data_IF_595443816624
#
_entry.id   IF_595443816624
#
_cell.length_a   1.000
_cell.length_b   1.000
_cell.length_c   1.000
_cell.angle_alpha   90.00
_cell.angle_beta   90.00
_cell.angle_gamma   90.00
#
_symmetry.space_group_name_H-M   'P 1'
#
loop_
_entity.id
_entity.type
_entity.pdbx_description
1 polymer ?
#
# COMPACT_ATOMS: atom_id res chain seq x y z
N UNK A 1 30.56 -17.49 -1.53
CA UNK A 1 30.16 -16.55 0.67
C UNK A 1 28.76 -16.26 -0.03
N UNK A 2 28.01 -17.13 1.34
CA UNK A 2 27.17 -16.57 1.49
C UNK A 2 27.14 -15.34 2.60
N UNK A 3 26.59 -14.28 1.71
CA UNK A 3 25.99 -12.70 2.59
C UNK A 3 24.84 -12.98 3.77
N UNK A 4 24.95 -14.06 4.72
CA UNK A 4 23.86 -14.65 5.59
C UNK A 4 23.54 -13.05 6.41
N UNK A 5 23.63 -11.58 6.05
CA UNK A 5 23.65 -10.75 6.05
C UNK A 5 21.97 -10.62 6.71
N UNK A 6 21.58 -11.34 7.60
CA UNK A 6 20.09 -11.39 8.42
C UNK A 6 19.66 -10.28 8.74
N UNK A 7 19.06 -10.00 7.98
CA UNK A 7 18.81 -8.08 8.00
C UNK A 7 17.35 -8.28 9.26
N UNK A 8 17.86 -8.37 10.41
CA UNK A 8 16.66 -8.90 11.48
C UNK A 8 16.25 -7.39 11.49
N UNK A 9 14.55 -7.34 11.16
CA UNK A 9 13.91 -6.01 10.98
C UNK A 9 13.52 -5.85 12.55
N UNK A 10 14.05 -4.81 13.58
CA UNK A 10 13.48 -4.93 14.73
C UNK A 10 11.61 -4.79 15.00
N UNK A 11 11.11 -5.77 16.15
CA UNK A 11 9.79 -5.38 16.25
C UNK A 11 9.18 -4.51 16.34
N UNK A 12 10.34 -2.95 16.92
CA UNK A 12 9.53 -1.82 16.71
C UNK A 12 9.08 -1.34 15.55
N UNK A 13 9.99 -1.34 14.08
CA UNK A 13 9.77 -1.12 13.08
C UNK A 13 8.57 -1.39 12.70
N UNK A 14 8.41 -3.01 12.55
CA UNK A 14 7.49 -3.59 12.01
C UNK A 14 5.77 -3.06 12.86
N UNK A 15 6.17 -2.60 14.14
CA UNK A 15 4.71 -2.60 14.65
C UNK A 15 4.29 -0.42 14.15
N UNK A 16 5.91 0.14 14.19
CA UNK A 16 5.67 1.18 13.63
C UNK A 16 5.04 1.22 11.96
N UNK A 17 5.88 0.82 11.36
CA UNK A 17 5.28 0.68 9.92
C UNK A 17 3.58 0.38 9.95
N UNK A 18 3.86 -0.38 10.42
CA UNK A 18 1.98 -1.11 10.80
C UNK A 18 1.05 0.07 10.74
N UNK A 19 1.44 0.63 12.06
CA UNK A 19 0.55 1.58 12.91
C UNK A 19 0.54 3.20 11.53
N UNK A 20 1.49 3.47 10.86
CA UNK A 20 1.72 4.22 10.00
C UNK A 20 1.05 4.02 9.18
N UNK A 21 1.09 2.38 8.46
CA UNK A 21 -0.09 2.26 7.32
C UNK A 21 -1.45 2.35 7.77
N UNK A 22 -1.91 1.88 8.78
CA UNK A 22 -3.46 2.00 9.12
C UNK A 22 -3.63 3.46 9.63
N UNK A 23 -2.61 4.59 9.88
CA UNK A 23 -2.64 5.62 9.78
C UNK A 23 -3.40 6.37 8.75
N UNK A 24 -2.24 5.83 7.51
CA UNK A 24 -2.57 6.79 6.46
C UNK A 24 -3.79 6.61 5.78
N UNK A 25 -4.52 5.18 5.80
CA UNK A 25 -5.64 4.45 5.46
C UNK A 25 -6.84 4.98 6.16
N UNK A 26 -6.62 5.21 7.35
CA UNK A 26 -8.01 6.01 8.18
C UNK A 26 -8.14 7.80 7.63
N UNK A 27 -6.71 8.64 7.54
CA UNK A 27 -6.47 10.13 7.28
C UNK A 27 -6.87 9.91 5.71
N UNK A 28 -6.74 9.33 4.97
CA UNK A 28 -7.43 8.84 3.64
C UNK A 28 -8.70 8.78 3.42
N UNK A 29 -9.40 7.89 4.17
CA UNK A 29 -10.66 7.49 4.26
C UNK A 29 -11.43 8.83 5.15
N UNK A 30 -11.01 9.48 6.22
CA UNK A 30 -11.25 10.92 6.58
C UNK A 30 -11.48 12.30 5.72
N UNK A 31 -10.30 12.45 4.79
CA UNK A 31 -10.23 13.23 3.55
C UNK A 31 -11.47 12.70 2.37
N UNK A 32 -11.74 11.48 2.05
CA UNK A 32 -13.07 11.49 1.41
C UNK A 32 -14.11 11.71 2.00
N UNK A 33 -14.43 11.23 3.12
CA UNK A 33 -15.81 11.49 4.28
C UNK A 33 -15.67 12.96 4.43
N UNK A 34 -14.87 13.74 4.30
CA UNK A 34 -15.01 15.33 4.88
C UNK A 34 -15.53 16.43 3.12
N UNK A 35 -15.38 15.25 2.46
CA UNK A 35 -15.77 15.83 0.86
C UNK A 35 -14.84 16.56 0.61
N UNK A 36 -13.20 16.36 1.12
CA UNK A 36 -12.32 17.44 0.24
C UNK A 36 -11.23 16.29 -0.44
N UNK A 37 -11.54 15.06 -0.92
CA UNK A 37 -11.03 14.51 -2.03
C UNK A 37 -12.19 13.62 -3.05
N UNK A 38 -11.90 13.91 -4.09
CA UNK A 38 -13.32 13.63 -5.03
C UNK A 38 -13.06 11.77 -5.55
N UNK A 39 -14.53 11.28 -5.17
CA UNK A 39 -14.79 9.74 -4.95
C UNK A 39 -14.18 9.01 -5.89
N UNK A 40 -13.12 7.91 -5.88
CA UNK A 40 -12.12 7.28 -6.60
C UNK A 40 -12.10 6.34 -6.51
N UNK A 41 -12.95 5.09 -7.47
CA UNK A 41 -12.99 3.71 -6.92
C UNK A 41 -11.63 2.83 -6.94
N UNK A 42 -10.44 3.44 -7.53
CA UNK A 42 -9.37 2.74 -7.65
C UNK A 42 -8.43 3.11 -6.36
N UNK A 43 -9.25 4.12 -5.73
CA UNK A 43 -8.27 5.11 -4.67
C UNK A 43 -9.08 4.17 -3.38
N UNK A 44 -10.05 3.81 -3.48
CA UNK A 44 -10.97 3.01 -2.37
C UNK A 44 -10.42 1.98 -1.66
N UNK A 45 -9.98 0.97 -2.84
CA UNK A 45 -9.41 -0.06 -3.16
C UNK A 45 -8.14 0.08 -2.02
N UNK A 46 -7.35 0.67 -2.70
CA UNK A 46 -5.66 1.34 -2.51
C UNK A 46 -5.82 1.41 -1.07
N UNK A 47 -6.65 2.71 -0.53
CA UNK A 47 -6.32 3.17 1.01
C UNK A 47 -7.54 1.87 1.99
N UNK A 48 -8.28 1.00 1.46
CA UNK A 48 -8.44 -0.05 2.45
C UNK A 48 -7.41 -0.94 2.57
N UNK A 49 -6.85 -1.22 1.26
CA UNK A 49 -5.87 -2.49 1.29
C UNK A 49 -4.90 -2.09 2.07
N UNK A 50 -4.39 -0.50 2.14
CA UNK A 50 -2.93 -0.14 2.83
C UNK A 50 -3.77 -0.43 4.54
N UNK A 51 -5.03 -0.50 4.58
CA UNK A 51 -4.99 -0.45 6.09
C UNK A 51 -5.40 -1.72 6.55
N UNK A 52 -5.86 -3.09 5.30
CA UNK A 52 -6.05 -4.14 5.99
C UNK A 52 -4.12 -4.94 6.19
N UNK A 53 -3.89 -4.49 4.95
CA UNK A 53 -2.12 -5.14 5.40
C UNK A 53 -1.06 -4.20 6.62
N UNK A 54 -1.67 -2.93 7.60
CA UNK A 54 -1.59 -2.35 8.21
C UNK A 54 -1.63 -3.10 9.36
N UNK A 55 -2.95 -3.49 9.49
CA UNK A 55 -3.73 -4.43 10.36
C UNK A 55 -3.36 -5.91 10.56
N UNK A 56 -2.69 -6.79 9.04
CA UNK A 56 -2.49 -7.67 9.21
C UNK A 56 -0.73 -7.98 9.69
N UNK A 57 0.20 -6.38 9.59
CA UNK A 57 1.28 -7.02 10.22
C UNK A 57 1.11 -6.80 10.93
N UNK A 58 0.58 -5.97 12.54
CA UNK A 58 0.52 -5.73 13.53
C UNK A 58 -0.14 -7.17 13.72
N UNK A 59 -0.70 -8.15 13.68
CA UNK A 59 -0.79 -9.76 13.96
C UNK A 59 -0.22 -10.84 13.04
N UNK A 60 1.03 -9.98 12.53
CA UNK A 60 1.93 -11.21 12.06
C UNK A 60 2.75 -12.38 13.20
N UNK A 61 2.18 -13.15 13.27
CA UNK A 61 3.18 -13.99 14.48
C UNK A 61 4.02 -14.95 13.27
N UNK A 62 4.86 -15.27 13.98
CA UNK A 62 5.86 -16.04 13.32
C UNK A 62 5.10 -17.84 12.40
N UNK A 63 4.92 -17.98 11.76
CA UNK A 63 4.82 -19.90 11.59
C UNK A 63 3.44 -19.86 11.21
N UNK A 64 2.46 -19.33 10.99
CA UNK A 64 0.97 -19.09 10.21
C UNK A 64 1.05 -18.59 9.01
N UNK A 65 -0.15 -19.48 8.12
CA UNK A 65 -0.07 -19.48 6.99
C UNK A 65 -1.17 -18.07 6.56
N UNK A 66 -1.81 -17.96 7.40
CA UNK A 66 -3.48 -17.31 7.33
C UNK A 66 -2.97 -15.78 7.02
N UNK A 67 -1.89 -15.09 7.80
CA UNK A 67 -1.51 -13.74 7.92
C UNK A 67 -1.34 -13.64 6.37
N UNK A 68 -0.13 -14.17 5.72
CA UNK A 68 0.85 -14.29 4.71
C UNK A 68 -0.21 -14.33 3.54
N UNK A 69 -1.01 -15.18 3.52
CA UNK A 69 -2.26 -15.88 2.60
C UNK A 69 -3.20 -14.39 2.35
N UNK A 70 -3.48 -14.26 3.22
CA UNK A 70 -4.67 -13.01 3.16
C UNK A 70 -3.86 -11.63 2.53
N UNK A 71 -2.82 -11.40 3.26
CA UNK A 71 -1.63 -10.31 2.88
C UNK A 71 -1.34 -10.31 1.29
N UNK A 72 -0.92 -11.73 0.45
CA UNK A 72 -0.51 -11.10 -0.88
C UNK A 72 -2.36 -11.61 -1.28
N UNK A 73 -2.57 -12.11 -1.15
CA UNK A 73 -4.47 -11.67 -2.23
C UNK A 73 -4.91 -10.56 -2.25
N UNK A 74 -4.85 -10.21 -1.22
CA UNK A 74 -5.73 -8.40 -1.15
C UNK A 74 -4.51 -7.70 -1.59
N UNK A 75 -3.38 -7.88 -0.79
CA UNK A 75 -2.48 -6.85 -1.58
C UNK A 75 -2.05 -6.91 -3.27
N UNK A 76 -1.78 -8.22 -3.52
CA UNK A 76 -1.82 -7.93 -4.88
C UNK A 76 -2.99 -7.83 -5.80
N UNK A 77 -4.64 -7.95 -5.19
CA UNK A 77 -5.38 -7.32 -6.17
C UNK A 77 -5.31 -5.60 -6.18
N UNK A 78 -5.01 -5.21 -4.95
CA UNK A 78 -4.90 -3.65 -4.45
C UNK A 78 -3.51 -3.37 -5.76
N UNK A 79 -2.60 -3.63 -5.55
CA UNK A 79 -1.45 -3.24 -6.26
C UNK A 79 -2.04 -3.45 -8.28
N UNK A 80 -2.44 -4.64 -8.58
CA UNK A 80 -3.27 -4.63 -10.07
C UNK A 80 -4.19 -3.69 -10.34
N UNK A 81 -5.11 -2.96 -9.21
CA UNK A 81 -5.59 -1.77 -9.40
C UNK A 81 -5.22 -0.34 -9.08
N UNK A 82 -3.84 -0.48 -8.41
CA UNK A 82 -3.25 0.62 -8.28
C UNK A 82 -2.19 0.88 -9.62
N UNK A 83 -1.64 -0.54 -10.71
CA UNK A 83 -0.87 -0.49 -11.56
C UNK A 83 -1.66 0.25 -12.88
N UNK A 84 -3.41 -0.39 -12.89
CA UNK A 84 -3.80 0.21 -13.82
C UNK A 84 -4.37 1.30 -13.80
N UNK A 85 -4.56 1.83 -12.63
CA UNK A 85 -4.72 3.73 -12.12
C UNK A 85 -3.55 4.40 -12.77
N UNK A 86 -1.87 3.62 -12.23
CA UNK A 86 -1.21 4.40 -12.72
C UNK A 86 -0.68 4.02 -14.36
N UNK A 87 -1.08 3.03 -14.80
CA UNK A 87 -1.00 2.83 -16.29
C UNK A 87 -1.94 3.77 -16.89
N UNK A 88 -3.34 4.11 -16.96
CA UNK A 88 -4.26 5.02 -17.39
C UNK A 88 -3.19 6.35 -17.51
N UNK A 89 -3.00 6.76 -16.41
CA UNK A 89 -2.11 8.53 -16.07
C UNK A 89 -0.98 8.33 -17.41
N UNK A 90 -0.23 7.08 -17.35
CA UNK A 90 0.91 6.63 -18.80
C UNK A 90 0.27 6.73 -19.94
N UNK A 91 -0.32 6.37 -19.81
CA UNK A 91 -1.76 6.25 -21.31
C UNK A 91 -1.93 7.67 -21.89
N UNK A 92 -2.47 8.31 -20.87
CA UNK A 92 -2.68 10.01 -21.00
C UNK A 92 -1.31 10.83 -21.50
N UNK A 93 -0.28 10.66 -20.65
CA UNK A 93 1.18 11.13 -21.19
C UNK A 93 1.31 10.97 -22.60
N UNK A 94 1.18 9.42 -22.95
CA UNK A 94 1.78 8.85 -24.32
C UNK A 94 0.57 9.65 -25.10
N UNK A 95 -0.80 10.62 -24.93
CA UNK A 95 -1.39 10.56 -25.79
C UNK A 95 -1.31 12.35 -26.12
N UNK A 96 -0.44 12.77 -25.10
CA UNK A 96 -0.55 14.35 -24.89
C UNK A 96 -1.87 15.13 -24.70
N UNK A 97 -2.55 14.47 -23.61
CA UNK A 97 -3.83 15.05 -23.27
C UNK A 97 -3.57 14.93 -21.32
N UNK A 98 -2.23 15.08 -20.84
CA UNK A 98 -2.30 14.71 -19.76
C UNK A 98 -1.56 16.49 -18.61
N UNK A 99 -2.92 16.50 -18.16
CA UNK A 99 -2.67 17.63 -17.42
C UNK A 99 -2.63 16.84 -15.94
N UNK A 100 -1.57 17.60 -14.97
CA UNK A 100 -1.32 16.89 -13.75
C UNK A 100 -3.06 18.17 -13.34
N UNK A 101 -3.53 17.73 -12.24
CA UNK A 101 -4.45 18.50 -11.38
C UNK A 101 -4.10 20.10 -10.88
N UNK A 102 -4.92 20.94 -10.42
CA UNK A 102 -5.00 22.14 -9.78
C UNK A 102 -3.82 21.79 -9.03
N UNK A 103 -4.41 21.32 -7.88
CA UNK A 103 -3.93 20.60 -6.78
C UNK A 103 -2.84 19.24 -6.82
N UNK A 104 -2.17 19.03 -7.70
CA UNK A 104 -1.24 18.17 -8.19
C UNK A 104 -0.57 16.72 -7.24
N UNK A 105 -0.18 17.85 -5.85
CA UNK A 105 -0.43 16.21 -5.07
C UNK A 105 -1.32 15.38 -4.18
N UNK A 106 -2.46 15.97 -4.98
CA UNK A 106 -3.62 14.77 -5.20
C UNK A 106 -4.28 14.06 -5.83
N UNK A 107 -3.04 14.02 -7.19
CA UNK A 107 -3.11 13.62 -8.57
C UNK A 107 -3.10 12.07 -8.75
N UNK A 108 -4.13 12.16 -9.50
CA UNK A 108 -4.40 10.14 -9.18
C UNK A 108 -2.98 9.51 -9.75
N UNK A 109 -2.19 9.99 -10.76
CA UNK A 109 -1.12 9.49 -11.35
C UNK A 109 -0.22 9.29 -10.20
N UNK A 110 0.15 10.13 -9.40
CA UNK A 110 0.82 10.37 -8.68
C UNK A 110 0.42 9.58 -7.45
N UNK A 111 -0.37 9.68 -6.83
CA UNK A 111 -1.12 8.52 -5.15
C UNK A 111 -1.31 7.39 -5.98
N UNK A 112 -1.58 6.92 -7.20
CA UNK A 112 -1.11 5.53 -7.07
C UNK A 112 -0.02 4.74 -7.17
N UNK A 113 0.79 5.66 -7.81
CA UNK A 113 2.53 5.38 -7.55
C UNK A 113 3.16 5.22 -6.53
N UNK A 114 2.47 6.23 -5.40
CA UNK A 114 2.95 5.79 -3.88
C UNK A 114 2.39 4.76 -3.56
N UNK A 115 0.68 4.44 -3.79
CA UNK A 115 0.18 3.54 -3.52
C UNK A 115 0.60 2.24 -3.66
N UNK A 116 1.51 1.80 -4.95
CA UNK A 116 2.02 0.79 -5.30
C UNK A 116 3.31 0.23 -5.02
N UNK A 117 3.91 1.52 -4.27
CA UNK A 117 5.21 1.04 -3.24
C UNK A 117 5.12 0.33 -2.13
N UNK A 118 3.90 1.50 -1.71
CA UNK A 118 3.44 1.08 -0.02
C UNK A 118 2.78 -0.69 0.21
N UNK A 119 1.80 -0.72 -0.93
CA UNK A 119 1.30 -2.03 -1.14
C UNK A 119 2.36 -3.26 -1.28
N UNK A 120 3.29 -3.11 -1.92
CA UNK A 120 4.31 -3.97 -2.17
C UNK A 120 5.65 -3.72 -0.97
N UNK A 121 5.71 -2.84 -0.47
CA UNK A 121 6.57 -2.49 1.12
C UNK A 121 5.88 -3.32 2.28
N UNK A 122 4.60 -3.08 2.35
CA UNK A 122 3.85 -3.75 3.64
C UNK A 122 3.77 -5.38 3.07
N UNK A 123 3.54 -5.63 1.66
CA UNK A 123 3.58 -6.93 1.62
C UNK A 123 4.35 -8.35 2.09
N UNK A 124 5.83 -7.17 1.73
CA UNK A 124 7.65 -7.61 2.11
C UNK A 124 7.40 -7.74 3.28
N UNK A 125 7.00 -6.70 4.19
CA UNK A 125 6.96 -6.44 5.79
C UNK A 125 6.18 -7.49 6.25
N UNK A 126 5.18 -8.02 5.58
CA UNK A 126 4.19 -9.02 6.55
C UNK A 126 4.83 -10.35 6.82
N UNK A 127 5.81 -10.66 5.13
CA UNK A 127 6.08 -11.63 4.99
C UNK A 127 7.37 -12.24 5.61
N UNK A 128 8.22 -10.69 5.87
CA UNK A 128 9.40 -10.75 6.98
C UNK A 128 9.08 -10.85 8.53
N UNK A 129 7.61 -10.54 9.20
CA UNK A 129 7.48 -10.56 9.75
C UNK A 129 6.75 -11.62 10.37
N UNK A 130 6.46 -13.11 9.35
CA UNK A 130 5.47 -14.00 9.97
C UNK A 130 6.89 -15.59 9.27
N UNK A 131 7.96 -14.81 8.85
CA UNK A 131 9.28 -15.64 9.08
C UNK A 131 10.49 -15.96 9.62
N UNK A 132 10.34 -14.61 10.95
CA UNK A 132 10.96 -14.60 12.13
C UNK A 132 11.02 -16.49 12.72
N UNK A 133 12.24 -16.96 12.34
CA UNK A 133 12.52 -17.58 13.40
C UNK A 133 13.14 -17.06 14.69
#
# INVERSE_FOLDING_TARGET
>A
MAHTGSMTIPPKVLYTAAAVAVLISLLAWAIEWSGLAYVCPYCRVQRTVIGLLGVLLLFARPGGIVVPWLAYTSGGFAFVVAAMQHFNGWKRISAGSFSLNEQWYIDPWLLSGGAMLMLVALMMLVQAACRRT
#
